data_IF_513137926315
#
_entry.id   IF_513137926315
#
_cell.length_a   1.000
_cell.length_b   1.000
_cell.length_c   1.000
_cell.angle_alpha   90.00
_cell.angle_beta   90.00
_cell.angle_gamma   90.00
#
_symmetry.space_group_name_H-M   'P 1'
#
loop_
_entity.id
_entity.type
_entity.pdbx_description
1 polymer ?
#
# COMPACT_ATOMS: atom_id res chain seq x y z
N UNK A 1 9.49 -9.48 -0.50
CA UNK A 1 11.19 -9.02 0.10
C UNK A 1 10.71 -7.75 -0.02
N UNK A 2 11.90 -7.33 0.93
CA UNK A 2 12.30 -5.87 0.78
C UNK A 2 14.34 -5.69 0.89
N UNK A 3 14.52 -4.67 0.09
CA UNK A 3 15.76 -4.61 0.07
C UNK A 3 16.12 -3.21 0.16
N UNK A 4 17.78 -3.05 0.14
CA UNK A 4 18.23 -1.66 0.68
C UNK A 4 19.60 -1.34 -0.19
N UNK A 5 19.39 -0.62 -0.68
CA UNK A 5 20.92 -0.10 -1.87
C UNK A 5 22.19 0.03 -0.71
N UNK A 6 23.42 -0.45 -1.09
CA UNK A 6 24.37 -0.09 -0.59
C UNK A 6 24.91 1.60 -0.48
N UNK A 7 24.32 2.39 -1.59
CA UNK A 7 24.53 3.45 -0.94
C UNK A 7 25.12 4.02 -2.52
N UNK A 8 25.20 5.50 -2.84
CA UNK A 8 26.39 5.95 -3.57
C UNK A 8 27.64 5.38 -3.91
N UNK A 9 27.95 5.47 -5.42
CA UNK A 9 29.58 4.61 -5.39
C UNK A 9 29.91 3.13 -5.39
N UNK A 10 28.83 2.81 -4.67
CA UNK A 10 28.50 0.82 -4.68
C UNK A 10 27.60 0.27 -4.90
N UNK A 11 28.10 -1.12 -5.74
CA UNK A 11 26.78 -1.62 -6.51
C UNK A 11 26.62 -2.55 -6.00
N UNK A 12 25.04 -2.96 -5.89
CA UNK A 12 24.46 -3.81 -5.33
C UNK A 12 23.50 -3.40 -4.06
N UNK A 13 22.71 -4.41 -3.48
CA UNK A 13 21.83 -4.74 -2.58
C UNK A 13 22.47 -5.63 -1.17
N UNK A 14 21.52 -5.25 -0.49
CA UNK A 14 21.15 -6.19 0.51
C UNK A 14 20.07 -6.67 0.82
N UNK A 15 19.73 -7.73 1.00
CA UNK A 15 17.67 -7.73 0.84
C UNK A 15 17.72 -9.11 1.58
N UNK A 16 16.29 -8.86 1.85
CA UNK A 16 15.44 -10.29 2.59
C UNK A 16 14.25 -10.94 1.71
N UNK A 17 14.15 -12.04 1.59
CA UNK A 17 12.48 -12.41 1.43
C UNK A 17 12.31 -13.61 2.11
N UNK A 18 10.77 -13.58 2.72
CA UNK A 18 10.23 -14.68 3.65
C UNK A 18 8.66 -14.41 2.49
N UNK A 19 8.53 -15.79 2.84
CA UNK A 19 7.49 -16.64 1.71
C UNK A 19 6.38 -16.54 2.94
N UNK A 20 5.30 -15.69 2.96
CA UNK A 20 4.18 -15.56 3.50
C UNK A 20 3.22 -16.94 3.16
N UNK A 21 2.64 -17.75 4.52
CA UNK A 21 1.94 -18.99 4.61
C UNK A 21 0.84 -18.62 3.45
N UNK A 22 0.43 -19.73 2.92
CA UNK A 22 -0.68 -19.93 1.64
C UNK A 22 -2.16 -19.39 2.14
N UNK A 23 -2.32 -20.18 3.15
CA UNK A 23 -3.63 -19.15 4.03
C UNK A 23 -3.96 -17.97 4.89
N UNK A 24 -2.53 -16.71 4.64
CA UNK A 24 -2.24 -15.53 5.09
C UNK A 24 -2.27 -14.22 4.23
N UNK A 25 -2.85 -13.32 4.30
CA UNK A 25 -2.68 -12.15 4.03
C UNK A 25 -1.56 -11.18 4.36
N UNK A 26 -0.95 -10.41 3.65
CA UNK A 26 0.03 -9.51 4.16
C UNK A 26 0.11 -8.48 3.26
N UNK A 27 0.01 -6.68 4.01
CA UNK A 27 0.26 -5.87 3.41
C UNK A 27 1.67 -4.84 4.06
N UNK A 28 1.99 -3.70 2.54
CA UNK A 28 3.23 -2.95 2.75
C UNK A 28 2.53 -2.21 2.24
N UNK A 29 3.08 -0.66 3.31
CA UNK A 29 3.02 0.67 2.13
C UNK A 29 3.65 1.28 2.72
N UNK A 30 4.97 1.54 1.83
CA UNK A 30 6.31 2.62 1.49
C UNK A 30 7.01 2.16 3.27
N UNK A 31 6.85 1.48 3.86
CA UNK A 31 7.84 0.67 5.22
C UNK A 31 7.68 -0.42 5.09
N UNK A 32 8.95 -0.64 5.72
CA UNK A 32 9.82 -2.25 5.90
C UNK A 32 8.94 -2.94 7.13
N UNK A 33 8.84 -3.78 6.44
CA UNK A 33 8.32 -4.91 7.90
C UNK A 33 8.62 -6.05 8.62
N UNK A 34 9.32 -6.66 7.57
CA UNK A 34 10.14 -8.04 7.92
C UNK A 34 10.51 -7.45 9.01
N UNK A 35 10.73 -7.92 10.12
CA UNK A 35 11.71 -8.05 11.56
C UNK A 35 12.51 -8.73 11.53
N UNK A 36 12.69 -9.33 12.63
CA UNK A 36 12.83 -10.67 13.02
C UNK A 36 12.41 -12.12 12.14
N UNK A 37 13.79 -12.80 11.42
CA UNK A 37 13.51 -13.88 10.52
C UNK A 37 14.37 -15.11 11.37
N UNK A 38 13.99 -16.59 10.74
CA UNK A 38 14.56 -17.47 10.55
C UNK A 38 15.79 -17.76 9.85
N UNK A 39 16.95 -17.48 9.93
CA UNK A 39 18.10 -17.81 9.35
C UNK A 39 18.19 -19.18 8.59
N UNK A 40 17.35 -19.68 9.41
CA UNK A 40 17.55 -21.26 8.99
C UNK A 40 16.89 -21.85 8.33
N UNK A 41 15.52 -21.36 8.31
CA UNK A 41 14.25 -21.78 7.48
C UNK A 41 14.50 -21.24 6.30
N UNK A 42 15.45 -22.32 5.23
CA UNK A 42 15.87 -22.41 3.66
C UNK A 42 15.03 -22.57 2.82
N UNK A 43 13.90 -22.96 3.60
CA UNK A 43 12.36 -23.17 2.89
C UNK A 43 11.34 -21.91 2.23
N UNK A 44 11.52 -20.83 3.64
CA UNK A 44 10.50 -20.01 3.36
C UNK A 44 11.60 -18.33 3.61
N UNK A 45 12.89 -18.76 4.02
CA UNK A 45 12.97 -17.20 4.07
C UNK A 45 14.60 -17.33 3.04
N UNK A 46 14.87 -16.60 2.32
CA UNK A 46 15.84 -16.37 1.90
C UNK A 46 16.64 -14.68 1.97
N UNK A 47 17.81 -14.64 2.07
CA UNK A 47 18.33 -13.72 2.53
C UNK A 47 19.78 -13.04 1.31
N UNK A 48 20.36 -12.27 1.55
CA UNK A 48 22.08 -11.91 0.96
C UNK A 48 22.91 -12.09 1.85
N UNK A 49 24.16 -12.59 1.34
CA UNK A 49 25.17 -13.63 2.76
C UNK A 49 25.42 -12.63 3.70
N UNK A 50 25.17 -10.91 2.84
CA UNK A 50 25.66 -9.86 3.91
C UNK A 50 25.20 -9.03 5.01
N UNK A 51 23.77 -9.54 4.39
CA UNK A 51 22.77 -8.43 5.57
C UNK A 51 23.19 -8.12 6.88
N UNK A 52 23.94 -8.77 7.58
CA UNK A 52 23.79 -8.56 8.78
C UNK A 52 25.26 -7.58 8.85
N UNK A 53 26.01 -8.07 8.23
CA UNK A 53 27.79 -7.57 7.84
C UNK A 53 27.70 -6.38 7.63
N UNK A 54 26.66 -6.03 6.58
CA UNK A 54 26.39 -4.87 5.71
C UNK A 54 25.75 -3.88 6.97
N UNK A 55 25.24 -4.24 7.90
CA UNK A 55 24.23 -3.37 8.74
C UNK A 55 25.34 -3.27 10.13
N UNK A 56 26.31 -4.49 10.34
CA UNK A 56 27.29 -4.12 11.58
C UNK A 56 28.26 -3.01 11.18
N UNK A 57 28.63 -3.16 9.47
CA UNK A 57 29.62 -2.27 8.92
C UNK A 57 28.86 -0.17 8.99
N UNK A 58 27.76 -0.53 8.89
CA UNK A 58 27.27 0.64 9.19
C UNK A 58 26.83 1.22 10.52
N UNK A 59 27.05 0.55 11.14
CA UNK A 59 26.42 0.92 12.67
C UNK A 59 25.58 0.94 12.81
N UNK A 60 24.23 0.52 12.16
CA UNK A 60 23.07 0.29 12.26
C UNK A 60 22.57 -0.89 13.27
N UNK A 61 23.29 -1.62 13.23
CA UNK A 61 23.27 -3.01 14.07
C UNK A 61 24.40 -3.59 14.94
N UNK A 62 24.32 -3.83 16.39
CA UNK A 62 25.76 -3.96 16.79
C UNK A 62 25.79 -5.59 17.69
N UNK A 63 23.73 -6.36 17.86
CA UNK A 63 23.66 -7.48 18.70
C UNK A 63 24.19 -8.91 17.86
N UNK A 64 23.44 -10.00 18.53
CA UNK A 64 23.81 -10.97 18.14
C UNK A 64 22.89 -11.31 16.91
N UNK A 65 23.47 -12.28 15.50
CA UNK A 65 22.99 -12.27 14.59
C UNK A 65 21.34 -12.88 14.67
N UNK A 66 21.31 -13.63 15.77
CA UNK A 66 19.98 -14.21 15.92
C UNK A 66 18.93 -12.88 16.31
N UNK A 67 19.23 -11.46 17.04
CA UNK A 67 18.33 -10.80 17.04
C UNK A 67 18.01 -9.94 16.43
N UNK A 68 18.66 -10.04 14.77
CA UNK A 68 18.73 -8.74 13.84
C UNK A 68 17.36 -8.76 13.78
N UNK A 69 16.67 -7.47 13.17
CA UNK A 69 16.12 -7.31 12.66
C UNK A 69 15.72 -6.30 11.48
N UNK A 70 15.61 -6.50 10.57
CA UNK A 70 15.67 -6.01 9.04
C UNK A 70 15.15 -4.41 9.40
N UNK A 71 13.78 -4.48 9.38
CA UNK A 71 12.73 -3.20 9.86
C UNK A 71 13.98 -2.51 10.56
N UNK A 72 13.99 -2.97 11.93
CA UNK A 72 15.01 -1.77 12.82
C UNK A 72 16.43 -1.40 12.14
N UNK A 73 16.85 -1.98 11.65
CA UNK A 73 18.17 -1.99 11.00
C UNK A 73 18.33 -0.74 10.01
N UNK A 74 17.44 -1.59 9.12
CA UNK A 74 17.52 -0.54 7.79
C UNK A 74 16.19 0.29 7.40
N UNK A 75 15.42 0.13 7.91
CA UNK A 75 13.95 1.35 7.47
C UNK A 75 13.46 1.16 9.44
N UNK A 76 13.41 1.71 10.38
CA UNK A 76 13.06 2.10 11.59
C UNK A 76 12.17 3.04 11.28
N UNK A 77 10.89 2.62 12.08
CA UNK A 77 9.49 2.85 12.03
C UNK A 77 9.59 3.96 13.14
N UNK A 78 9.34 5.35 12.13
CA UNK A 78 9.47 6.87 12.91
C UNK A 78 8.10 7.19 13.11
N UNK A 79 7.71 7.98 13.65
CA UNK A 79 6.29 8.59 13.75
C UNK A 79 5.58 8.99 12.39
N UNK A 80 6.64 9.70 11.31
CA UNK A 80 5.94 9.74 10.35
C UNK A 80 5.52 8.14 9.45
N UNK A 81 6.47 7.44 9.26
CA UNK A 81 6.78 5.77 8.54
C UNK A 81 5.26 5.54 9.39
N UNK A 82 4.84 5.33 10.74
CA UNK A 82 4.16 4.49 11.56
C UNK A 82 2.90 5.32 10.40
N UNK A 83 2.48 6.93 11.01
CA UNK A 83 0.87 7.32 10.70
C UNK A 83 1.12 7.28 8.93
N UNK A 84 2.27 7.29 8.20
CA UNK A 84 1.63 7.46 6.69
C UNK A 84 1.93 6.26 6.14
N UNK A 85 2.38 4.69 6.60
CA UNK A 85 2.83 3.78 5.89
C UNK A 85 1.71 2.94 6.92
N UNK A 86 2.06 2.21 8.14
CA UNK A 86 1.41 1.59 8.47
C UNK A 86 0.05 1.78 9.17
N UNK A 87 -0.42 2.91 9.06
CA UNK A 87 -1.79 3.06 8.98
C UNK A 87 -3.01 2.54 8.04
N UNK A 88 -2.13 2.36 7.17
CA UNK A 88 -2.30 1.60 5.53
C UNK A 88 -2.61 0.10 5.65
N UNK A 89 -1.21 -0.39 6.18
CA UNK A 89 -1.63 -1.48 6.82
C UNK A 89 -2.15 -2.25 7.95
N UNK A 90 -2.74 -1.29 8.59
CA UNK A 90 -3.71 -1.52 9.88
C UNK A 90 -5.05 -1.58 9.03
N UNK A 91 -5.53 -0.58 7.98
CA UNK A 91 -6.78 -0.42 7.91
C UNK A 91 -6.84 -1.69 7.22
N UNK A 92 -5.69 -2.07 6.01
CA UNK A 92 -6.55 -3.39 5.50
C UNK A 92 -6.12 -4.58 6.39
N UNK A 93 -5.73 -4.89 7.16
CA UNK A 93 -5.62 -5.76 7.89
C UNK A 93 -7.03 -5.74 8.84
N UNK A 94 -7.19 -4.67 8.97
CA UNK A 94 -8.79 -4.15 10.18
C UNK A 94 -10.22 -4.82 9.51
N UNK A 95 -10.01 -4.44 7.95
CA UNK A 95 -10.92 -4.85 6.85
C UNK A 95 -11.34 -6.42 7.11
N UNK A 96 -9.97 -7.63 7.23
CA UNK A 96 -10.18 -8.54 7.06
C UNK A 96 -9.47 -9.94 8.28
N UNK A 97 -9.21 -8.98 9.44
CA UNK A 97 -9.27 -9.90 10.53
C UNK A 97 -10.47 -10.17 10.98
N UNK A 98 -10.00 -11.26 11.55
CA UNK A 98 -11.51 -11.71 12.42
C UNK A 98 -11.57 -10.89 13.58
N UNK A 99 -12.50 -10.16 14.51
CA UNK A 99 -12.86 -9.61 15.21
C UNK A 99 -12.39 -8.02 15.00
N UNK A 100 -11.49 -7.43 14.46
CA UNK A 100 -11.18 -6.39 13.70
C UNK A 100 -9.48 -6.76 14.23
N UNK A 101 -8.76 -5.13 14.03
CA UNK A 101 -7.35 -4.83 14.56
C UNK A 101 -7.24 -4.06 15.21
N UNK A 102 -7.97 -3.74 16.29
CA UNK A 102 -8.22 -2.33 17.22
C UNK A 102 -6.92 -1.98 17.91
N UNK A 103 -6.37 -3.62 18.69
CA UNK A 103 -5.34 -3.25 18.93
C UNK A 103 -3.95 -2.89 18.52
N UNK A 104 -3.95 -3.22 17.65
CA UNK A 104 -2.53 -2.42 16.94
C UNK A 104 -2.74 -1.12 16.10
N UNK A 105 -3.91 0.03 16.64
CA UNK A 105 -3.99 1.03 15.96
C UNK A 105 -2.94 1.99 16.91
N UNK A 106 -2.88 1.64 18.21
CA UNK A 106 -1.64 2.57 18.66
C UNK A 106 -0.45 2.76 18.17
N UNK A 107 -0.18 1.66 17.39
CA UNK A 107 1.32 1.28 17.04
C UNK A 107 1.09 1.95 15.65
N UNK A 108 0.29 1.86 14.63
CA UNK A 108 -0.22 2.16 13.50
C UNK A 108 -0.21 4.05 12.88
N UNK A 109 -1.12 4.22 14.38
CA UNK A 109 -1.05 5.81 14.52
C UNK A 109 0.38 6.17 15.04
N UNK A 110 1.23 5.74 15.68
CA UNK A 110 2.58 6.68 15.91
C UNK A 110 2.46 7.00 16.90
N UNK A 111 0.94 6.93 18.23
CA UNK A 111 0.56 7.62 19.31
C UNK A 111 1.57 7.09 20.15
N UNK A 112 1.86 5.95 20.19
CA UNK A 112 2.66 5.10 21.47
C UNK A 112 3.83 4.68 20.75
N UNK A 113 5.45 4.91 21.57
CA UNK A 113 6.79 4.22 20.99
C UNK A 113 6.73 2.83 21.25
N UNK A 114 5.81 2.63 22.44
CA UNK A 114 6.12 1.04 22.71
C UNK A 114 5.08 0.08 22.67
N UNK A 115 3.99 0.28 21.66
CA UNK A 115 3.16 0.06 21.37
C UNK A 115 3.62 -1.11 20.53
N UNK A 116 2.83 -2.56 20.77
CA UNK A 116 3.10 -3.75 20.09
C UNK A 116 3.13 -3.37 18.57
N UNK A 117 3.94 -4.03 17.66
CA UNK A 117 3.77 -3.68 16.27
C UNK A 117 3.08 -4.46 15.47
N UNK A 118 2.05 -4.34 14.53
CA UNK A 118 1.19 -5.03 13.40
C UNK A 118 2.74 -6.64 13.45
N UNK A 119 1.72 -7.88 13.22
CA UNK A 119 2.46 -8.69 12.63
C UNK A 119 2.96 -8.91 11.41
N UNK A 120 3.28 -9.38 10.57
CA UNK A 120 4.21 -9.75 8.97
C UNK A 120 2.77 -9.88 7.80
N UNK A 121 1.74 -10.60 8.79
CA UNK A 121 0.71 -10.74 8.02
C UNK A 121 0.19 -11.56 8.99
N UNK A 122 -1.50 -12.01 8.53
CA UNK A 122 -2.38 -12.31 8.97
C UNK A 122 -3.56 -13.43 8.18
N UNK A 123 -4.01 -14.31 9.24
CA UNK A 123 -4.97 -15.47 8.67
C UNK A 123 -5.95 -14.66 8.09
N UNK A 124 -6.48 -14.22 7.20
CA UNK A 124 -8.04 -13.81 6.74
C UNK A 124 -9.60 -14.32 7.65
N UNK A 125 -10.87 -13.54 7.96
CA UNK A 125 -11.18 -14.43 8.49
C UNK A 125 -11.99 -14.91 7.11
N UNK A 126 -11.63 -14.89 5.61
CA UNK A 126 -12.34 -15.45 4.57
C UNK A 126 -11.29 -15.43 3.87
N UNK A 127 -11.91 -16.18 2.62
CA UNK A 127 -10.73 -16.46 1.45
C UNK A 127 -11.45 -14.88 0.77
N UNK A 128 -10.60 -14.01 0.41
CA UNK A 128 -10.68 -13.29 -0.42
C UNK A 128 -10.57 -13.32 -2.00
N UNK A 129 -11.62 -12.31 -2.65
CA UNK A 129 -11.86 -12.43 -3.52
C UNK A 129 -11.43 -11.31 -4.61
N UNK A 130 -10.83 -10.84 -6.25
CA UNK A 130 -10.78 -10.16 -6.62
C UNK A 130 -11.32 -9.13 -6.73
N UNK A 131 -12.30 -9.29 -6.30
CA UNK A 131 -13.23 -7.53 -6.10
C UNK A 131 -13.20 -7.45 -4.81
N UNK A 132 -12.29 -8.12 -3.59
CA UNK A 132 -12.31 -8.10 -2.05
C UNK A 132 -11.06 -6.97 -2.56
N UNK A 133 -10.40 -7.71 -2.84
CA UNK A 133 -8.59 -7.06 -3.41
C UNK A 133 -9.01 -5.58 -4.25
N UNK A 134 -9.82 -5.39 -5.10
CA UNK A 134 -9.93 -3.92 -5.79
C UNK A 134 -10.96 -2.88 -5.00
N UNK A 135 -11.79 -3.42 -3.59
CA UNK A 135 -12.86 -2.54 -2.77
C UNK A 135 -11.81 -2.39 -1.93
N UNK A 136 -10.64 -3.24 -1.19
CA UNK A 136 -9.70 -2.68 -0.44
C UNK A 136 -8.19 -1.35 -1.49
N UNK A 137 -8.40 -1.52 -2.23
CA UNK A 137 -7.35 -0.60 -2.76
C UNK A 137 -8.05 0.52 -2.88
N UNK A 138 -9.97 0.99 -2.36
CA UNK A 138 -10.70 1.73 -2.43
C UNK A 138 -10.75 2.75 -1.19
N UNK A 139 -10.03 1.76 0.10
CA UNK A 139 -10.59 2.07 1.35
C UNK A 139 -9.28 4.05 1.54
N UNK A 140 -10.94 4.55 2.20
CA UNK A 140 -9.79 5.77 2.77
C UNK A 140 -10.64 5.67 4.52
N UNK A 141 -10.44 4.50 4.86
CA UNK A 141 -10.28 4.35 6.49
C UNK A 141 -12.22 4.49 7.25
N UNK A 142 -13.11 3.80 6.06
CA UNK A 142 -14.63 3.78 6.06
C UNK A 142 -14.53 2.99 7.49
N UNK A 143 -15.74 2.98 8.49
CA UNK A 143 -15.72 2.90 9.40
C UNK A 143 -14.83 2.96 10.79
N UNK A 144 -13.79 3.69 10.57
CA UNK A 144 -12.85 3.23 11.53
C UNK A 144 -11.97 4.92 12.02
N UNK A 145 -11.22 4.47 13.53
CA UNK A 145 -11.49 6.26 13.72
C UNK A 145 -10.45 7.03 12.99
N UNK A 146 -10.08 7.10 11.94
CA UNK A 146 -9.45 7.54 11.44
C UNK A 146 -9.80 7.34 9.48
N UNK A 147 -11.23 7.43 9.54
CA UNK A 147 -11.93 7.51 8.81
C UNK A 147 -11.80 9.53 8.00
N UNK A 148 -11.75 9.50 7.07
CA UNK A 148 -11.94 10.70 5.90
C UNK A 148 -13.16 11.15 5.69
N UNK A 149 -13.87 10.49 5.70
CA UNK A 149 -15.69 10.84 5.67
C UNK A 149 -16.59 11.26 5.94
N UNK A 150 -15.67 10.45 7.33
CA UNK A 150 -17.41 10.45 8.53
C UNK A 150 -17.43 12.11 9.50
N UNK A 151 -16.35 12.69 9.19
CA UNK A 151 -16.37 14.28 10.38
C UNK A 151 -16.33 15.21 9.46
N UNK A 152 -16.72 16.43 9.55
CA UNK A 152 -16.62 17.69 8.34
C UNK A 152 -15.21 18.33 8.53
N UNK A 153 -14.29 18.15 9.61
CA UNK A 153 -13.33 18.41 10.18
C UNK A 153 -12.22 17.25 9.41
N UNK A 154 -12.79 16.26 8.95
CA UNK A 154 -11.49 15.26 8.67
C UNK A 154 -11.09 15.08 6.94
N UNK A 155 -12.50 16.08 6.39
CA UNK A 155 -12.47 15.92 4.91
C UNK A 155 -12.29 17.40 4.31
N UNK A 156 -12.69 17.44 2.95
CA UNK A 156 -13.10 18.75 2.04
C UNK A 156 -14.10 19.59 2.78
N UNK A 157 -14.39 19.73 4.00
CA UNK A 157 -15.69 20.46 4.35
C UNK A 157 -16.44 19.66 4.47
N UNK A 158 -17.82 20.46 3.33
CA UNK A 158 -19.16 20.37 3.38
C UNK A 158 -19.33 18.84 2.44
N UNK A 159 -18.70 18.81 1.45
CA UNK A 159 -18.45 17.98 0.38
C UNK A 159 -17.62 16.48 0.57
N UNK A 160 -17.43 16.44 2.24
CA UNK A 160 -16.98 14.80 2.66
C UNK A 160 -15.69 14.37 1.51
N UNK A 161 -14.90 15.23 0.96
CA UNK A 161 -14.25 14.35 -0.13
C UNK A 161 -13.04 13.97 1.36
N UNK A 162 -12.70 12.55 0.53
CA UNK A 162 -11.64 11.84 1.16
C UNK A 162 -10.25 11.94 1.31
N UNK A 163 -9.96 13.50 1.03
CA UNK A 163 -8.44 13.50 1.07
C UNK A 163 -7.77 14.73 1.76
N UNK A 164 -6.35 14.42 2.06
CA UNK A 164 -6.11 15.56 3.40
C UNK A 164 -5.18 16.47 2.18
N UNK A 165 -5.63 17.91 2.05
CA UNK A 165 -4.66 18.86 1.62
C UNK A 165 -2.92 18.97 2.28
N UNK A 166 -2.23 19.40 1.34
CA UNK A 166 -0.71 19.71 1.42
C UNK A 166 -0.93 21.11 2.51
N UNK A 167 0.51 21.46 3.50
CA UNK A 167 0.97 20.18 3.74
C UNK A 167 0.36 18.93 4.66
N UNK A 168 0.94 17.36 4.70
CA UNK A 168 0.52 16.79 5.16
C UNK A 168 1.50 16.57 6.80
N UNK A 169 1.88 17.04 6.85
CA UNK A 169 2.81 17.44 7.99
C UNK A 169 2.81 18.66 8.54
N UNK A 170 2.70 19.23 9.89
CA UNK A 170 2.95 20.66 9.95
C UNK A 170 3.05 20.75 11.36
N UNK A 171 3.60 21.39 12.11
CA UNK A 171 3.87 22.43 13.30
C UNK A 171 2.66 22.96 13.93
N UNK A 172 2.80 23.33 14.93
CA UNK A 172 1.86 23.70 15.72
C UNK A 172 1.95 23.91 17.16
N UNK A 173 2.30 24.98 18.03
CA UNK A 173 3.29 25.71 19.26
C UNK A 173 3.40 24.65 19.62
N UNK A 174 4.79 24.46 18.70
CA UNK A 174 6.29 23.48 18.72
C UNK A 174 5.44 22.03 18.59
N UNK A 175 4.69 21.84 17.80
CA UNK A 175 4.44 20.13 18.08
C UNK A 175 4.02 19.45 16.86
N UNK A 176 4.43 18.33 16.33
CA UNK A 176 4.46 17.92 14.97
C UNK A 176 3.52 18.16 14.92
N UNK A 177 2.65 18.03 13.73
CA UNK A 177 1.21 16.93 13.26
C UNK A 177 1.64 16.05 12.04
N UNK A 178 0.82 14.58 11.65
CA UNK A 178 0.97 14.19 10.36
C UNK A 178 -0.68 13.74 10.05
N UNK A 179 -1.17 14.40 9.28
CA UNK A 179 -2.06 14.04 8.67
C UNK A 179 -1.77 12.67 7.78
N UNK A 180 -2.57 11.62 8.28
CA UNK A 180 -2.58 10.12 7.24
C UNK A 180 -2.84 10.15 6.18
N UNK A 181 -2.90 8.95 5.12
CA UNK A 181 -2.98 8.75 3.83
C UNK A 181 -3.77 7.27 3.69
N UNK A 182 -4.52 7.85 3.04
CA UNK A 182 -5.87 6.45 2.99
C UNK A 182 -4.77 5.25 2.39
N UNK A 183 -5.20 4.09 1.55
CA UNK A 183 -4.90 3.32 0.43
C UNK A 183 -5.55 4.08 -0.95
N UNK A 184 -6.44 4.64 -1.27
CA UNK A 184 -7.02 5.37 -1.93
C UNK A 184 -6.38 6.47 -1.98
N UNK A 185 -5.65 7.19 -2.74
CA UNK A 185 -5.27 8.77 -2.82
C UNK A 185 -5.31 9.08 -3.98
N UNK A 186 -6.09 10.59 -4.23
CA UNK A 186 -6.37 11.52 -5.53
C UNK A 186 -4.83 11.53 -6.39
N UNK A 187 -4.10 11.03 -5.64
CA UNK A 187 -2.25 10.76 -6.04
C UNK A 187 -1.94 9.88 -7.00
N UNK A 188 -2.92 9.22 -7.23
CA UNK A 188 -2.36 7.83 -7.87
C UNK A 188 -2.83 7.97 -8.88
N UNK A 189 -1.82 7.14 -9.93
CA UNK A 189 -1.99 7.28 -11.31
C UNK A 189 -2.62 5.55 -11.98
N UNK A 190 -2.47 5.07 -11.32
CA UNK A 190 -2.41 3.91 -11.51
C UNK A 190 -2.33 2.44 -10.48
N UNK A 191 -3.98 1.43 -10.55
CA UNK A 191 -4.21 0.75 -9.45
C UNK A 191 -4.38 -0.68 -10.59
N UNK A 192 -4.02 -1.79 -9.69
CA UNK A 192 -3.68 -3.30 -10.54
C UNK A 192 -4.27 -4.13 -9.14
N UNK A 193 -4.46 -5.49 -9.69
CA UNK A 193 -4.48 -6.73 -8.46
C UNK A 193 -4.29 -7.43 -9.79
N UNK A 194 -3.29 -8.03 -9.33
CA UNK A 194 -2.33 -9.88 -10.15
C UNK A 194 -3.27 -10.94 -9.57
N UNK A 195 -4.17 -11.43 -10.48
CA UNK A 195 -4.63 -12.95 -10.30
C UNK A 195 -3.72 -14.03 -10.32
N UNK A 196 -3.43 -14.75 -10.09
CA UNK A 196 -2.11 -16.16 -10.56
C UNK A 196 -3.02 -17.35 -10.50
N UNK A 197 -3.19 -18.31 -11.29
CA UNK A 197 -3.90 -19.48 -11.44
C UNK A 197 -3.41 -20.63 -11.60
N UNK A 198 -2.47 -21.01 -10.83
CA UNK A 198 -1.31 -22.13 -11.55
C UNK A 198 -2.35 -23.55 -11.69
N UNK A 199 -3.53 -23.90 -11.99
CA UNK A 199 -4.28 -24.70 -12.15
C UNK A 199 -5.31 -24.53 -13.70
N UNK A 200 -4.63 -23.54 -14.00
CA UNK A 200 -5.32 -22.95 -15.29
C UNK A 200 -3.73 -23.25 -16.19
N UNK A 201 -4.80 -23.22 -18.07
CA UNK A 201 -3.24 -23.27 -18.44
C UNK A 201 -2.77 -21.71 -18.87
N UNK A 202 -1.64 -21.60 -19.08
CA UNK A 202 -0.59 -20.66 -18.90
C UNK A 202 -0.78 -18.99 -19.80
N UNK A 203 -2.10 -19.67 -20.75
CA UNK A 203 -2.31 -18.45 -21.14
C UNK A 203 -3.63 -17.60 -20.81
N UNK A 204 -4.16 -18.26 -19.74
CA UNK A 204 -5.38 -17.65 -18.97
C UNK A 204 -5.15 -17.66 -17.56
N UNK A 205 -3.81 -18.13 -16.93
CA UNK A 205 -3.71 -18.57 -15.86
C UNK A 205 -3.44 -17.14 -14.98
N UNK A 206 -2.67 -16.34 -16.04
CA UNK A 206 -2.36 -14.73 -14.93
C UNK A 206 -3.81 -13.78 -15.78
N UNK A 207 -3.91 -12.89 -14.59
CA UNK A 207 -4.90 -11.85 -15.40
C UNK A 207 -4.41 -10.70 -14.41
N UNK A 208 -4.06 -10.00 -15.18
CA UNK A 208 -3.31 -8.28 -14.68
C UNK A 208 -5.07 -7.63 -14.49
N UNK A 209 -5.60 -7.25 -13.54
CA UNK A 209 -6.44 -6.14 -13.27
C UNK A 209 -6.10 -4.85 -13.09
N UNK A 210 -6.40 -4.20 -14.36
CA UNK A 210 -5.62 -2.90 -14.31
C UNK A 210 -6.29 -1.60 -14.61
N UNK A 211 -6.02 -0.49 -13.86
CA UNK A 211 -7.19 0.97 -14.00
C UNK A 211 -6.26 1.62 -13.67
N UNK A 212 -6.40 3.20 -14.79
CA UNK A 212 -5.70 4.30 -14.75
C UNK A 212 -6.47 4.88 -13.55
N UNK A 213 -5.39 6.06 -12.63
CA UNK A 213 -6.14 7.37 -12.23
C UNK A 213 -5.68 6.68 -11.30
N UNK A 214 -7.03 7.07 -9.25
CA UNK A 214 -7.00 6.52 -8.56
C UNK A 214 -7.99 5.80 -8.38
N UNK A 215 -8.00 4.28 -7.51
CA UNK A 215 -8.49 3.54 -7.35
C UNK A 215 -9.70 3.28 -7.39
N UNK A 216 -10.75 4.74 -6.82
CA UNK A 216 -11.68 5.14 -6.28
C UNK A 216 -12.66 5.04 -7.11
N UNK A 217 -11.97 5.50 -8.46
CA UNK A 217 -12.68 5.93 -9.35
C UNK A 217 -12.49 5.27 -11.02
N UNK A 218 -11.98 4.35 -10.86
CA UNK A 218 -11.80 3.69 -12.22
C UNK A 218 -12.23 2.33 -11.90
N UNK A 219 -12.77 2.05 -13.42
CA UNK A 219 -12.97 0.51 -13.82
C UNK A 219 -11.56 -0.19 -14.02
N UNK A 220 -11.56 -1.52 -13.46
CA UNK A 220 -10.44 -2.70 -13.41
C UNK A 220 -10.53 -3.02 -14.90
N UNK A 221 -9.87 -3.29 -15.87
CA UNK A 221 -9.59 -3.90 -16.78
C UNK A 221 -9.28 -4.72 -16.92
N UNK A 222 -9.59 -6.20 -17.40
CA UNK A 222 -8.87 -7.59 -17.05
C UNK A 222 -7.75 -7.53 -18.18
N UNK A 223 -6.58 -7.65 -18.02
CA UNK A 223 -5.65 -7.75 -19.09
C UNK A 223 -4.68 -9.02 -18.98
N UNK A 224 -4.42 -10.06 -20.02
CA UNK A 224 -3.57 -11.07 -20.17
C UNK A 224 -2.85 -10.81 -20.83
N UNK A 225 -1.46 -12.02 -20.20
CA UNK A 225 -0.44 -11.89 -20.56
C UNK A 225 -0.30 -12.59 -22.28
N UNK A 226 -1.25 -13.26 -22.63
CA UNK A 226 -1.28 -13.81 -23.89
C UNK A 226 -1.88 -12.87 -24.61
N UNK A 227 -2.45 -11.58 -24.35
CA UNK A 227 -2.80 -10.65 -25.49
C UNK A 227 -2.31 -10.47 -26.43
N UNK A 228 -2.80 -10.03 -27.84
CA UNK A 228 -1.72 -9.91 -28.87
C UNK A 228 -1.72 -8.48 -29.39
N UNK A 229 -2.73 -7.90 -28.53
CA UNK A 229 -3.29 -6.73 -28.55
C UNK A 229 -3.59 -5.76 -27.41
N UNK A 230 -3.33 -4.18 -27.41
CA UNK A 230 -3.57 -4.04 -26.35
C UNK A 230 -5.12 -3.22 -26.35
N UNK A 231 -6.46 -3.17 -25.14
CA UNK A 231 -7.18 -2.11 -25.19
C UNK A 231 -6.72 -0.90 -25.66
N UNK A 232 -7.55 -0.26 -26.63
CA UNK A 232 -7.36 1.00 -27.59
C UNK A 232 -7.12 2.31 -26.97
N UNK A 233 -8.05 2.11 -25.50
CA UNK A 233 -7.09 3.50 -24.89
C UNK A 233 -6.16 3.12 -23.93
N UNK A 234 -5.57 1.78 -24.12
CA UNK A 234 -4.02 2.31 -23.21
C UNK A 234 -2.78 2.51 -24.28
N UNK A 235 -3.39 2.31 -26.01
CA UNK A 235 -2.69 2.57 -26.52
C UNK A 235 -1.56 4.12 -26.66
N UNK A 236 -0.51 3.86 -26.67
CA UNK A 236 0.62 5.27 -26.99
C UNK A 236 0.25 6.41 -27.51
N UNK A 237 -0.02 5.98 -29.22
CA UNK A 237 0.32 6.98 -30.07
C UNK A 237 -1.12 8.26 -29.42
N UNK A 238 -1.77 7.84 -28.83
CA UNK A 238 -3.38 9.02 -28.70
C UNK A 238 -2.70 9.25 -26.56
N UNK A 239 -1.78 9.06 -26.28
CA UNK A 239 -1.85 9.17 -24.58
C UNK A 239 -0.70 9.43 -24.42
N UNK A 240 -0.34 11.25 -24.35
CA UNK A 240 0.92 11.62 -24.01
C UNK A 240 0.43 12.26 -22.57
N UNK A 241 1.43 13.09 -21.42
CA UNK A 241 1.00 13.43 -20.14
C UNK A 241 0.20 14.97 -20.32
N UNK A 242 -0.07 15.52 -21.40
CA UNK A 242 -0.31 17.05 -21.54
C UNK A 242 -0.95 17.07 -23.21
N UNK A 243 -1.55 16.08 -23.38
CA UNK A 243 -2.54 16.37 -24.54
C UNK A 243 -3.97 15.51 -24.25
N UNK A 244 -5.01 16.29 -23.67
CA UNK A 244 -6.07 15.78 -23.32
C UNK A 244 -7.14 14.73 -24.50
N UNK A 245 -7.34 13.70 -24.20
CA UNK A 245 -7.96 12.58 -25.55
C UNK A 245 -8.99 11.58 -24.58
N UNK A 246 -9.94 11.86 -25.13
CA UNK A 246 -11.44 10.78 -24.89
C UNK A 246 -11.23 9.32 -25.12
N UNK A 247 -10.29 9.37 -26.39
CA UNK A 247 -9.98 7.60 -26.43
C UNK A 247 -8.55 7.03 -25.40
N UNK A 248 -8.53 7.86 -24.27
CA UNK A 248 -7.28 7.57 -23.25
C UNK A 248 -7.87 7.11 -22.31
N UNK A 249 -7.53 5.88 -21.49
CA UNK A 249 -8.23 5.94 -20.12
C UNK A 249 -7.85 6.28 -19.16
N UNK A 250 -6.83 6.96 -19.00
CA UNK A 250 -6.33 8.01 -18.33
C UNK A 250 -6.88 9.27 -18.12
N UNK A 251 -6.95 9.88 -19.32
CA UNK A 251 -7.49 11.15 -19.43
C UNK A 251 -9.11 10.84 -19.31
N UNK A 252 -9.36 9.99 -19.41
CA UNK A 252 -11.70 10.12 -19.47
C UNK A 252 -11.23 9.81 -17.72
N UNK A 253 -10.47 8.70 -17.07
CA UNK A 253 -10.79 8.48 -15.68
C UNK A 253 -10.34 9.55 -14.82
N UNK A 254 -8.97 10.44 -14.96
CA UNK A 254 -9.01 11.65 -14.61
C UNK A 254 -9.82 12.66 -14.62
N UNK A 255 -10.69 12.77 -15.74
CA UNK A 255 -11.86 13.52 -16.44
C UNK A 255 -13.07 13.77 -14.84
N UNK A 256 -13.17 12.60 -15.01
CA UNK A 256 -14.39 11.75 -13.92
C UNK A 256 -13.90 12.16 -12.00
N UNK A 257 -12.80 11.93 -12.14
CA UNK A 257 -11.74 12.34 -10.54
C UNK A 257 -12.13 13.46 -10.26
N UNK A 258 -11.69 14.33 -10.82
CA UNK A 258 -11.45 15.57 -10.84
C UNK A 258 -13.08 16.41 -11.09
N UNK A 259 -14.01 16.20 -11.06
CA UNK A 259 -15.29 16.35 -11.62
C UNK A 259 -16.00 15.87 -10.30
N UNK A 260 -15.47 14.58 -9.38
CA UNK A 260 -16.32 14.06 -8.41
C UNK A 260 -16.09 14.63 -7.16
N UNK A 261 -14.35 14.37 -7.08
CA UNK A 261 -13.57 15.28 -5.64
C UNK A 261 -14.29 16.41 -4.78
N UNK A 262 -14.58 17.35 -5.79
CA UNK A 262 -15.31 18.89 -5.25
C UNK A 262 -16.43 18.53 -4.66
N UNK A 263 -16.98 17.53 -5.07
CA UNK A 263 -18.75 17.68 -4.75
C UNK A 263 -18.52 16.08 -4.39
N UNK A 264 -17.96 15.50 -3.63
CA UNK A 264 -17.40 13.67 -3.42
C UNK A 264 -18.93 13.08 -2.78
N UNK A 265 -19.41 13.74 -1.18
CA UNK A 265 -20.77 13.07 -0.97
C UNK A 265 -21.79 13.05 -2.13
N UNK A 266 -21.95 14.28 -3.23
CA UNK A 266 -23.29 14.64 -3.75
C UNK A 266 -22.51 13.60 -5.12
N UNK A 267 -21.96 13.51 -5.95
CA UNK A 267 -21.44 13.06 -7.29
C UNK A 267 -21.05 11.79 -6.85
N UNK A 268 -20.17 10.91 -5.88
CA UNK A 268 -19.18 9.69 -5.69
C UNK A 268 -20.50 8.63 -5.43
N UNK A 269 -21.90 8.54 -5.23
CA UNK A 269 -23.15 7.62 -4.88
C UNK A 269 -23.12 7.41 -6.54
N UNK A 270 -23.11 8.59 -7.41
CA UNK A 270 -23.53 8.21 -8.64
C UNK A 270 -22.68 7.15 -9.83
N UNK A 271 -21.64 7.35 -9.39
CA UNK A 271 -20.18 6.63 -9.83
C UNK A 271 -20.37 5.47 -9.24
N UNK A 272 -20.31 5.10 -7.81
CA UNK A 272 -20.10 3.70 -7.80
C UNK A 272 -21.48 2.87 -7.64
#
# INVERSE_FOLDING_TARGET
MELQGKGPGSKGVVWVAVRIPDDCISAHANQSRIRQFDMKDKKNVMYSKDVIKFAREKGWFSGKDEDFSWADAYAPADFGGRRYCDARVWSFFNMWAEGGFSEYLPWAIGKDADAKPMPLWIKPKQKLSVADLQNSMRDHYENTPLSLTQDDDLGQGIFSAPYRLSPLSYDVDGKKYFNERPISTQQSAFVFVSQLRSWLPRQVGGVFWFGNDDANMVAFTPIYCSMTERPACYNTPNADAVTFSMDNAYWVCNWVSNMVYPRYNALFPALK
#
